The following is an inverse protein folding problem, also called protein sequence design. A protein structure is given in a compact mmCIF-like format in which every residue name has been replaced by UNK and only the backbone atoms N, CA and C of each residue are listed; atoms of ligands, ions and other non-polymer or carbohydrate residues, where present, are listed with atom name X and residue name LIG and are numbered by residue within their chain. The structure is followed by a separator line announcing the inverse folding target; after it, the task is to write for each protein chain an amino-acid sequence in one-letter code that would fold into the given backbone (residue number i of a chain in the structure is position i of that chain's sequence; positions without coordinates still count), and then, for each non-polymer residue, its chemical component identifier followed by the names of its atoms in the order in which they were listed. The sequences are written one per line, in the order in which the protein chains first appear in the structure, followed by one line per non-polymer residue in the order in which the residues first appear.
data_IF_668730188609
#
_entry.id   IF_668730188609
#
_cell.length_a   1.000
_cell.length_b   1.000
_cell.length_c   1.000
_cell.angle_alpha   90.00
_cell.angle_beta   90.00
_cell.angle_gamma   90.00
#
_symmetry.space_group_name_H-M   'P 1'
#
loop_
_entity.id
_entity.type
_entity.pdbx_description
1 polymer ?
#
# COMPACT_ATOMS: atom_id res chain seq x y z
N UNK A 1 -16.00 -15.51 -5.49
CA UNK A 1 -15.66 -14.53 -5.53
C UNK A 1 -14.77 -13.63 -4.78
N UNK A 2 -14.72 -12.45 -4.55
CA UNK A 2 -13.86 -11.82 -3.96
C UNK A 2 -14.36 -10.60 -3.97
N UNK A 3 -15.46 -10.50 -3.10
CA UNK A 3 -16.35 -8.71 -3.33
C UNK A 3 -14.76 -8.20 -2.62
N UNK A 4 -14.60 -8.73 -1.30
CA UNK A 4 -13.62 -7.69 -0.85
C UNK A 4 -12.42 -7.19 -1.36
N UNK A 5 -11.96 -8.06 -2.43
CA UNK A 5 -10.97 -7.81 -3.19
C UNK A 5 -10.58 -6.08 -3.56
N UNK A 6 -9.12 -5.58 -2.92
CA UNK A 6 -8.70 -4.19 -3.26
C UNK A 6 -8.08 -4.23 -4.63
N UNK A 7 -7.97 -3.42 -5.11
CA UNK A 7 -7.40 -3.21 -6.26
C UNK A 7 -5.81 -2.41 -5.61
N UNK A 8 -4.58 -3.43 -6.94
CA UNK A 8 -3.35 -2.97 -6.58
C UNK A 8 -3.13 -1.70 -5.83
N UNK A 9 -3.90 -0.96 -6.60
CA UNK A 9 -3.13 0.35 -6.16
C UNK A 9 -3.51 0.56 -4.61
N UNK A 10 -5.34 0.32 -4.19
CA UNK A 10 -5.54 0.63 -2.91
C UNK A 10 -4.60 -0.45 -1.94
N UNK A 11 -4.36 -1.71 -2.31
CA UNK A 11 -3.48 -2.07 -1.65
C UNK A 11 -1.82 -1.70 -1.18
N UNK A 12 -1.11 -1.09 -2.54
CA UNK A 12 -0.38 -0.39 -2.00
C UNK A 12 -0.09 0.81 -0.94
N UNK A 13 -1.37 1.54 -1.19
CA UNK A 13 -2.05 2.65 -0.41
C UNK A 13 -2.15 2.07 1.12
N UNK A 14 -2.81 1.20 1.26
CA UNK A 14 -2.77 0.02 3.21
C UNK A 14 -1.64 -0.12 3.01
N UNK A 15 -0.75 -0.59 2.53
CA UNK A 15 0.98 -0.71 3.08
C UNK A 15 1.38 0.99 3.50
N UNK A 16 1.22 1.77 2.29
CA UNK A 16 1.98 2.71 3.27
C UNK A 16 1.21 3.55 3.77
N UNK A 17 -0.22 3.28 4.36
CA UNK A 17 -0.54 3.98 5.51
C UNK A 17 -0.49 3.39 6.59
N UNK A 18 -0.33 1.74 6.43
CA UNK A 18 0.02 1.16 7.53
C UNK A 18 1.58 1.52 8.48
N UNK A 19 2.59 2.04 7.65
CA UNK A 19 4.13 2.95 7.20
C UNK A 19 3.57 3.74 8.56
N UNK A 20 2.64 4.38 8.48
CA UNK A 20 2.82 5.52 8.90
C UNK A 20 3.48 7.02 7.85
N UNK A 21 3.76 6.57 6.83
CA UNK A 21 4.40 7.29 5.77
C UNK A 21 3.48 7.96 5.11
N UNK A 22 3.95 9.90 4.35
CA UNK A 22 3.34 10.52 3.45
C UNK A 22 3.78 9.55 2.42
N UNK A 23 2.94 10.26 1.07
CA UNK A 23 3.35 9.83 -0.17
C UNK A 23 4.57 9.87 -0.47
N UNK A 24 5.16 11.33 0.00
CA UNK A 24 6.79 11.64 -0.67
C UNK A 24 7.33 10.66 0.20
N UNK A 25 7.51 10.70 1.04
CA UNK A 25 8.73 9.22 1.75
C UNK A 25 8.67 7.73 1.51
N UNK A 26 6.80 7.47 1.17
CA UNK A 26 7.34 6.25 1.02
C UNK A 26 7.62 6.69 -0.87
N UNK A 27 7.45 7.45 -1.46
CA UNK A 27 9.09 7.51 -3.04
C UNK A 27 10.02 7.52 -2.14
N UNK A 28 10.49 7.69 -1.66
CA UNK A 28 11.76 7.58 -0.84
C UNK A 28 12.23 6.28 -0.61
N UNK A 29 10.86 6.04 0.34
CA UNK A 29 11.67 4.38 0.27
C UNK A 29 11.50 3.50 -0.86
N UNK A 30 10.62 3.52 -1.83
CA UNK A 30 10.57 2.70 -3.11
C UNK A 30 11.32 3.41 -4.75
N UNK A 31 11.56 4.65 -4.36
CA UNK A 31 12.47 4.99 -5.53
C UNK A 31 11.11 4.97 -6.93
N UNK A 32 9.58 5.09 -6.20
CA UNK A 32 8.76 5.00 -7.30
C UNK A 32 8.24 6.86 -7.20
N UNK A 33 8.13 7.34 -8.39
CA UNK A 33 7.94 8.88 -8.57
C UNK A 33 7.06 9.13 -7.89
N UNK A 34 6.46 10.33 -7.39
CA UNK A 34 5.11 11.10 -6.83
C UNK A 34 3.90 10.85 -7.57
N UNK A 35 4.48 10.87 -9.01
CA UNK A 35 3.03 11.35 -9.84
C UNK A 35 2.37 10.08 -9.76
N UNK A 36 3.27 8.88 -9.94
CA UNK A 36 3.50 7.75 -10.18
C UNK A 36 1.67 7.09 -8.87
N UNK A 37 2.18 8.11 -7.72
CA UNK A 37 1.95 7.22 -6.27
C UNK A 37 0.47 7.60 -6.36
N UNK A 38 0.81 9.25 -6.48
CA UNK A 38 -0.77 9.58 -6.71
C UNK A 38 -1.89 9.05 -7.66
N UNK A 39 -1.62 8.78 -8.58
CA UNK A 39 -2.19 8.36 -9.65
C UNK A 39 -2.72 6.71 -9.29
N UNK A 40 -1.79 6.17 -8.96
CA UNK A 40 -2.67 4.35 -8.35
C UNK A 40 -3.21 4.69 -6.97
N UNK A 41 -2.63 5.88 -6.48
CA UNK A 41 -3.56 5.54 -5.21
C UNK A 41 -5.31 6.83 -5.28
N UNK A 42 -4.79 7.32 -6.23
CA UNK A 42 -6.69 8.12 -6.50
C UNK A 42 -7.16 6.91 -7.83
N UNK A 43 -6.89 5.81 -8.31
CA UNK A 43 -7.53 5.01 -8.58
C UNK A 43 -7.43 5.92 -10.74
N UNK A 44 -6.47 6.37 -10.74
CA UNK A 44 -6.21 6.98 -12.07
C UNK A 44 -5.44 6.14 -13.24
N UNK A 45 -4.80 4.93 -12.20
CA UNK A 45 -4.11 4.26 -13.29
C UNK A 45 -3.90 3.11 -12.06
N UNK A 46 -3.65 1.75 -12.79
CA UNK A 46 -2.96 0.58 -11.90
C UNK A 46 -1.72 0.49 -12.00
N UNK A 47 -0.87 0.12 -10.84
CA UNK A 47 0.27 0.40 -11.37
C UNK A 47 0.94 -1.45 -11.46
N UNK A 48 1.59 -1.43 -12.46
CA UNK A 48 2.19 -2.38 -13.16
C UNK A 48 2.95 -3.11 -12.19
N UNK A 49 3.79 -4.18 -12.81
CA UNK A 49 4.62 -5.01 -12.37
C UNK A 49 6.21 -4.40 -11.45
N UNK A 50 6.37 -3.47 -12.24
CA UNK A 50 7.60 -2.83 -11.74
C UNK A 50 7.69 -2.32 -10.82
N UNK A 51 6.30 -1.09 -10.68
CA UNK A 51 6.05 -0.48 -9.06
C UNK A 51 5.71 -1.50 -8.19
N UNK A 52 5.22 -2.51 -8.21
CA UNK A 52 4.81 -3.61 -7.38
C UNK A 52 6.23 -3.95 -6.75
N UNK A 53 7.40 -3.84 -7.57
CA UNK A 53 8.50 -4.69 -7.62
C UNK A 53 9.54 -3.47 -6.75
N UNK A 54 9.37 -2.44 -7.04
CA UNK A 54 10.28 -1.17 -5.99
C UNK A 54 9.37 -1.30 -4.80
N UNK A 55 8.14 -1.61 -4.74
CA UNK A 55 7.73 -2.07 -3.28
C UNK A 55 8.56 -2.84 -2.71
N UNK A 56 8.20 -4.60 -3.07
CA UNK A 56 8.49 -5.53 -2.06
C UNK A 56 9.70 -5.96 -2.20
N UNK A 57 10.83 -4.56 -3.36
CA UNK A 57 11.78 -4.72 -2.74
C UNK A 57 12.78 -3.61 -1.75
N UNK A 58 11.61 -3.36 -1.70
CA UNK A 58 11.80 -2.11 -0.35
C UNK A 58 11.99 -2.99 0.84
N UNK A 59 13.32 -2.95 1.59
CA UNK A 59 13.31 -3.84 2.75
C UNK A 59 12.27 -3.40 4.34
N UNK A 60 12.13 -2.56 4.31
CA UNK A 60 11.11 -2.27 5.67
C UNK A 60 9.75 -2.61 4.86
N UNK A 61 9.32 -3.06 3.89
CA UNK A 61 7.94 -3.17 3.57
C UNK A 61 7.75 -5.00 2.35
N UNK A 62 9.15 -5.38 2.70
CA UNK A 62 8.96 -6.86 2.08
C UNK A 62 8.10 -7.86 3.09
N UNK A 63 7.49 -7.68 4.28
CA UNK A 63 6.63 -8.09 5.47
C UNK A 63 5.47 -7.70 4.84
N UNK A 64 5.23 -7.59 3.76
CA UNK A 64 3.24 -7.43 3.20
C UNK A 64 3.58 -8.09 2.25
N UNK A 65 4.41 -8.46 1.79
CA UNK A 65 4.63 -9.30 -0.25
C UNK A 65 3.58 -10.79 0.02
N UNK A 66 3.51 -10.99 0.50
CA UNK A 66 2.59 -12.55 0.53
C UNK A 66 0.86 -11.66 0.59
N UNK A 67 0.74 -11.06 1.65
CA UNK A 67 -0.75 -10.18 1.84
C UNK A 67 -0.82 -9.69 0.04
N UNK A 68 0.68 -8.50 -0.13
CA UNK A 68 -0.05 -7.70 -1.61
C UNK A 68 -0.32 -8.58 -2.83
N UNK A 69 0.36 -9.72 -3.00
CA UNK A 69 0.48 -10.55 -4.02
C UNK A 69 -1.01 -11.52 -4.09
N UNK A 70 -1.01 -11.73 -2.29
CA UNK A 70 -1.89 -13.36 -2.42
C UNK A 70 -3.26 -12.87 -1.63
N UNK A 71 -3.48 -11.76 -1.05
CA UNK A 71 -4.46 -11.84 -0.19
C UNK A 71 -4.49 -12.54 1.22
N UNK A 72 -3.19 -13.09 1.80
CA UNK A 72 -2.52 -14.18 2.36
C UNK A 72 -1.64 -13.92 3.38
N UNK A 73 -1.40 -14.04 4.50
CA UNK A 73 -0.10 -13.92 5.41
C UNK A 73 0.38 -15.04 6.06
N UNK A 74 1.40 -15.08 6.60
CA UNK A 74 2.27 -16.03 7.20
C UNK A 74 2.74 -15.66 8.21
N UNK A 75 2.52 -15.59 9.82
CA UNK A 75 3.20 -14.64 10.18
C UNK A 75 4.72 -15.62 10.84
N UNK A 76 4.33 -16.80 10.58
CA UNK A 76 5.49 -17.59 11.04
C UNK A 76 6.72 -16.84 10.31
N UNK A 77 6.44 -16.66 9.10
CA UNK A 77 7.15 -16.44 7.71
C UNK A 77 7.50 -14.39 7.82
N UNK A 78 7.01 -13.77 9.10
CA UNK A 78 7.04 -12.66 9.02
C UNK A 78 6.27 -11.85 8.17
N UNK A 79 4.96 -12.68 7.51
CA UNK A 79 4.43 -11.79 6.48
C UNK A 79 3.29 -11.65 6.97
N UNK A 80 2.91 -10.34 6.86
CA UNK A 80 2.16 -9.93 7.80
C UNK A 80 0.91 -8.97 6.68
N UNK A 81 -0.32 -8.53 6.85
CA UNK A 81 -1.45 -7.59 6.41
C UNK A 81 -0.92 -6.61 7.13
N UNK A 82 -1.52 -5.26 6.33
CA UNK A 82 -1.45 -3.89 6.91
C UNK A 82 -2.88 -3.94 7.24
N UNK A 83 -2.29 -3.22 9.11
CA UNK A 83 -3.44 -3.35 9.66
C UNK A 83 -4.38 -2.33 9.40
N UNK A 84 -4.05 -1.62 8.24
CA UNK A 84 -5.64 -0.76 7.93
C UNK A 84 -6.17 -1.85 6.68
N UNK A 85 -5.88 -2.67 6.55
CA UNK A 85 -6.15 -3.08 5.16
C UNK A 85 -7.66 -3.49 5.61
N UNK A 86 -8.21 -4.45 6.72
CA UNK A 86 -9.72 -4.54 7.17
C UNK A 86 -10.37 -3.66 7.84
N UNK A 87 -10.18 -2.53 7.49
CA UNK A 87 -10.94 -1.47 8.29
C UNK A 87 -10.94 -0.72 7.29
N UNK A 88 -10.96 -0.84 6.02
CA UNK A 88 -12.03 -0.35 5.19
C UNK A 88 -12.48 0.86 4.74
N UNK A 89 -13.76 1.17 5.29
CA UNK A 89 -14.42 2.77 5.05
C UNK A 89 -13.78 3.51 6.15
N UNK A 90 -13.30 3.41 7.21
CA UNK A 90 -12.71 4.24 7.95
C UNK A 90 -10.88 4.63 7.70
N UNK A 91 -10.50 3.96 7.12
CA UNK A 91 -9.42 4.30 6.09
C UNK A 91 -9.49 6.13 5.67
N UNK A 92 -10.98 6.27 5.04
CA UNK A 92 -11.08 7.29 3.86
C UNK A 92 -11.20 8.67 5.05
N UNK A 93 -11.76 8.30 6.57
CA UNK A 93 -11.03 9.80 7.43
C UNK A 93 -9.62 9.37 7.93
N UNK A 94 -8.87 8.72 7.63
CA UNK A 94 -7.63 8.78 7.53
C UNK A 94 -6.72 9.60 7.17
N UNK A 95 -7.74 9.40 5.69
CA UNK A 95 -6.98 9.81 4.54
C UNK A 95 -6.70 11.32 4.56
N UNK A 96 -8.29 11.52 5.15
CA UNK A 96 -8.42 13.32 5.15
C UNK A 96 -7.31 13.98 6.22
N UNK A 97 -7.26 12.67 7.30
CA UNK A 97 -6.21 13.49 7.95
C UNK A 97 -4.61 13.94 7.32
N UNK A 98 -4.35 13.09 7.28
CA UNK A 98 -3.10 12.63 6.16
C UNK A 98 -2.57 14.00 5.08
N UNK A 99 -4.28 13.80 4.51
CA UNK A 99 -4.07 15.48 3.43
C UNK A 99 -3.68 16.66 4.42
N UNK A 100 -4.00 16.65 5.21
CA UNK A 100 -3.79 17.55 6.31
C UNK A 100 -2.24 17.93 6.28
N UNK A 101 -1.95 16.60 6.68
CA UNK A 101 -0.83 16.86 7.19
C UNK A 101 0.58 16.51 6.16
N UNK A 102 -0.20 16.59 4.96
CA UNK A 102 1.17 16.27 3.59
C UNK A 102 0.36 17.23 3.47
#
# INVERSE_FOLDING_TARGET
MQPSQMKMGQKLRAIRKAEGVTQAKFCEITGIALGTVKNYEGGHSEPGIQIVLQVTNAPQLQKYTLWLMTDKTAPQAGQIAPALAHIGPESTESDQSEKQTG
#
